data_IF_182511331054
#
_entry.id   IF_182511331054
#
_cell.length_a   1.000
_cell.length_b   1.000
_cell.length_c   1.000
_cell.angle_alpha   90.00
_cell.angle_beta   90.00
_cell.angle_gamma   90.00
#
_symmetry.space_group_name_H-M   'P 1'
#
loop_
_entity.id
_entity.type
_entity.pdbx_description
1 polymer ?
#
# COMPACT_ATOMS: atom_id res chain seq x y z
N UNK A 1 -8.96 20.93 17.28
CA UNK A 1 -8.77 21.77 16.42
C UNK A 1 -7.61 21.97 15.50
N UNK A 2 -7.32 20.75 14.49
CA UNK A 2 -6.65 20.39 13.52
C UNK A 2 -5.92 21.45 11.67
N UNK A 3 -5.60 22.75 12.51
CA UNK A 3 -5.63 23.56 11.11
C UNK A 3 -4.59 24.30 11.01
N UNK A 4 -3.71 24.04 11.61
CA UNK A 4 -2.28 24.67 11.32
C UNK A 4 -0.87 23.36 10.92
N UNK A 5 -1.40 22.16 10.67
CA UNK A 5 -0.22 21.37 10.31
C UNK A 5 -0.35 21.12 8.96
N UNK A 6 -1.28 21.75 7.99
CA UNK A 6 -1.48 21.74 6.77
C UNK A 6 -1.02 23.14 5.61
N UNK A 7 -0.24 24.24 6.12
CA UNK A 7 0.43 25.07 5.79
C UNK A 7 1.80 24.80 5.40
N UNK A 8 2.18 24.25 6.63
CA UNK A 8 3.85 24.20 6.79
C UNK A 8 4.43 22.79 6.01
N UNK A 9 3.67 22.33 5.51
CA UNK A 9 4.57 21.02 4.47
C UNK A 9 4.07 21.59 3.17
N UNK A 10 3.33 22.89 2.46
CA UNK A 10 3.85 23.54 1.24
C UNK A 10 5.13 24.34 0.77
N UNK A 11 5.24 24.80 2.26
CA UNK A 11 6.64 25.68 2.22
C UNK A 11 8.06 25.41 1.92
N UNK A 12 8.01 24.09 1.99
CA UNK A 12 9.26 23.47 1.99
C UNK A 12 9.89 22.35 1.06
N UNK A 13 9.05 22.51 0.23
CA UNK A 13 9.30 21.83 -1.44
C UNK A 13 9.41 22.91 -2.53
N UNK A 14 10.09 24.02 -2.16
CA UNK A 14 10.48 25.15 -3.22
C UNK A 14 12.09 25.17 -3.01
N UNK A 15 12.80 24.04 -2.90
CA UNK A 15 14.06 24.16 -2.46
C UNK A 15 15.42 23.07 -2.70
N UNK A 16 15.31 22.20 -3.65
CA UNK A 16 15.54 21.18 -4.01
C UNK A 16 15.55 20.45 -5.40
N UNK A 17 16.01 20.67 -6.39
CA UNK A 17 16.55 19.76 -7.69
C UNK A 17 17.62 19.87 -7.53
N UNK A 18 18.16 18.84 -8.34
CA UNK A 18 20.30 19.09 -8.59
C UNK A 18 19.98 19.50 -9.86
N UNK A 19 21.09 20.97 -9.68
CA UNK A 19 21.19 21.39 -11.46
C UNK A 19 22.16 20.23 -11.65
N UNK A 20 21.63 19.23 -12.79
CA UNK A 20 22.14 19.15 -13.71
C UNK A 20 22.34 19.95 -14.51
N UNK A 21 23.46 20.22 -14.75
CA UNK A 21 24.51 21.26 -15.92
C UNK A 21 24.58 20.26 -17.47
N UNK A 22 23.71 20.41 -18.25
CA UNK A 22 23.74 19.88 -19.94
C UNK A 22 23.48 21.19 -20.52
N UNK A 23 24.14 21.48 -21.55
CA UNK A 23 23.92 22.27 -22.63
C UNK A 23 23.62 21.75 -23.57
N UNK A 24 22.34 21.96 -24.40
CA UNK A 24 21.92 21.66 -25.35
C UNK A 24 20.38 22.36 -25.93
N UNK A 25 20.93 23.11 -26.80
CA UNK A 25 19.81 24.07 -28.03
C UNK A 25 18.88 23.07 -28.71
N UNK A 26 17.99 23.36 -27.96
CA UNK A 26 17.22 22.06 -28.79
C UNK A 26 16.36 23.39 -28.88
N UNK A 27 15.30 24.35 -29.61
CA UNK A 27 13.72 24.98 -29.65
C UNK A 27 12.74 23.86 -29.15
N UNK A 28 12.93 23.83 -28.38
CA UNK A 28 11.42 22.51 -28.06
C UNK A 28 10.67 24.03 -27.93
N UNK A 29 9.00 24.11 -28.31
CA UNK A 29 7.81 25.55 -28.18
C UNK A 29 7.86 24.64 -26.96
N UNK A 30 8.23 25.45 -25.95
CA UNK A 30 7.51 25.61 -24.69
C UNK A 30 6.33 24.94 -25.11
N UNK A 31 5.46 23.76 -24.62
CA UNK A 31 4.28 23.58 -24.19
C UNK A 31 4.23 24.54 -23.08
N UNK A 32 3.59 25.61 -23.53
CA UNK A 32 2.90 27.26 -22.62
C UNK A 32 2.32 26.27 -21.53
N UNK A 33 2.71 25.65 -20.55
CA UNK A 33 2.09 25.43 -19.34
C UNK A 33 0.77 26.50 -19.52
N UNK A 34 -0.33 26.18 -19.67
CA UNK A 34 -1.89 27.17 -18.78
C UNK A 34 -1.50 27.40 -17.67
N UNK A 35 -1.21 28.52 -17.04
CA UNK A 35 -1.02 28.70 -15.56
C UNK A 35 -2.99 28.89 -15.88
N UNK A 36 -3.32 28.08 -15.19
CA UNK A 36 -4.83 27.99 -14.91
C UNK A 36 -5.29 28.72 -13.83
N UNK A 37 -4.32 29.25 -12.66
CA UNK A 37 -4.59 30.12 -11.82
C UNK A 37 -4.09 31.63 -12.12
N UNK A 38 -3.42 31.91 -13.01
CA UNK A 38 -3.24 33.32 -13.81
C UNK A 38 -4.40 33.74 -14.97
N UNK A 39 -5.26 32.73 -15.06
CA UNK A 39 -6.48 33.11 -15.85
C UNK A 39 -7.55 33.35 -14.69
N UNK A 40 -7.75 34.55 -15.05
CA UNK A 40 -9.05 35.66 -14.13
C UNK A 40 -9.78 35.32 -14.56
N UNK A 41 -10.81 34.97 -13.42
CA UNK A 41 -12.45 34.28 -13.62
C UNK A 41 -13.22 35.56 -14.32
N UNK A 42 -12.71 36.64 -15.24
CA UNK A 42 -13.34 37.73 -15.40
C UNK A 42 -14.59 38.28 -16.10
N UNK A 43 -14.64 36.72 -16.53
CA UNK A 43 -16.26 36.31 -17.30
C UNK A 43 -16.60 35.17 -17.15
N UNK A 44 -17.45 34.27 -15.93
CA UNK A 44 -17.95 32.90 -16.47
C UNK A 44 -18.91 33.32 -17.46
N UNK A 45 -17.90 32.99 -18.55
CA UNK A 45 -18.63 32.33 -19.92
C UNK A 45 -19.79 31.85 -19.58
N UNK A 46 -21.09 31.68 -19.37
CA UNK A 46 -22.46 30.57 -19.34
C UNK A 46 -21.81 29.63 -20.39
N UNK A 47 -21.14 28.98 -20.61
CA UNK A 47 -20.92 27.90 -21.48
C UNK A 47 -22.17 27.02 -21.37
N UNK A 48 -23.45 27.59 -22.11
CA UNK A 48 -24.58 27.11 -21.79
C UNK A 48 -24.12 25.67 -22.45
N UNK A 49 -24.19 24.59 -21.94
CA UNK A 49 -23.95 23.21 -21.78
C UNK A 49 -24.95 22.52 -22.73
N UNK A 50 -24.94 22.56 -23.73
CA UNK A 50 -25.65 22.52 -25.55
C UNK A 50 -25.52 21.20 -25.32
N UNK A 51 -24.24 20.86 -24.98
CA UNK A 51 -23.54 19.72 -25.19
C UNK A 51 -22.64 18.81 -24.11
N UNK A 52 -23.91 19.07 -22.97
CA UNK A 52 -23.60 18.15 -21.60
C UNK A 52 -23.03 17.27 -21.98
N UNK A 53 -24.35 16.07 -22.78
CA UNK A 53 -25.12 14.85 -23.19
C UNK A 53 -24.13 14.30 -24.39
N UNK A 54 -23.36 15.10 -24.96
CA UNK A 54 -22.21 14.79 -26.06
C UNK A 54 -21.13 13.76 -25.30
N UNK A 55 -21.07 12.74 -25.59
CA UNK A 55 -19.68 11.63 -25.25
C UNK A 55 -18.17 12.75 -25.46
N UNK A 56 -17.58 12.89 -24.52
CA UNK A 56 -16.20 13.37 -25.05
C UNK A 56 -15.07 12.10 -25.99
N UNK A 57 -15.28 11.46 -25.95
CA UNK A 57 -14.50 10.42 -27.05
C UNK A 57 -15.81 9.47 -27.70
N UNK A 58 -15.59 9.08 -29.19
CA UNK A 58 -16.08 8.22 -29.65
C UNK A 58 -15.80 6.57 -29.40
N UNK A 59 -17.06 6.04 -29.61
CA UNK A 59 -17.22 4.94 -29.41
C UNK A 59 -16.49 3.38 -29.57
N UNK A 60 -15.59 3.97 -30.96
CA UNK A 60 -14.55 3.08 -31.42
C UNK A 60 -13.13 3.18 -30.02
N UNK A 61 -12.92 4.58 -29.91
CA UNK A 61 -12.43 4.49 -28.72
C UNK A 61 -12.76 4.23 -27.57
N UNK A 62 -14.08 3.95 -26.82
CA UNK A 62 -14.33 3.11 -25.69
C UNK A 62 -14.77 1.76 -25.89
N UNK A 63 -14.94 1.23 -27.28
CA UNK A 63 -14.92 -0.07 -27.63
C UNK A 63 -13.37 -0.87 -27.09
N UNK A 64 -12.28 -0.01 -27.98
CA UNK A 64 -11.27 -0.44 -27.32
C UNK A 64 -10.59 -0.34 -26.03
N UNK A 65 -10.85 0.78 -25.70
CA UNK A 65 -10.64 0.62 -23.80
C UNK A 65 -10.88 -0.78 -23.03
N UNK A 66 -12.41 -0.78 -23.38
CA UNK A 66 -12.99 -2.24 -22.54
C UNK A 66 -12.43 -3.16 -23.05
N UNK A 67 -12.12 -3.50 -24.50
CA UNK A 67 -11.57 -4.81 -25.07
C UNK A 67 -9.63 -4.95 -23.50
N UNK A 68 -9.35 -3.93 -24.21
CA UNK A 68 -8.04 -3.81 -23.37
C UNK A 68 -8.05 -4.40 -21.70
N UNK A 69 -9.43 -3.56 -21.32
CA UNK A 69 -9.43 -3.87 -19.77
C UNK A 69 -10.39 -5.16 -19.85
N UNK A 70 -10.45 -5.90 -20.61
CA UNK A 70 -11.38 -6.93 -20.23
C UNK A 70 -10.04 -8.48 -20.56
N UNK A 71 -9.30 -7.47 -21.37
CA UNK A 71 -8.06 -8.48 -21.26
C UNK A 71 -7.25 -8.54 -20.46
N UNK A 72 -6.79 -7.00 -19.53
CA UNK A 72 -6.20 -7.29 -18.83
C UNK A 72 -6.56 -7.91 -17.31
N UNK A 73 -8.12 -7.66 -16.85
CA UNK A 73 -8.76 -8.54 -16.26
C UNK A 73 -8.69 -10.07 -16.23
N UNK A 74 -8.46 -10.57 -17.76
CA UNK A 74 -8.18 -11.97 -18.17
C UNK A 74 -6.83 -12.32 -17.43
N UNK A 75 -5.86 -11.67 -17.31
CA UNK A 75 -4.68 -11.87 -17.05
C UNK A 75 -4.51 -11.32 -15.28
N UNK A 76 -5.50 -10.64 -14.88
CA UNK A 76 -5.27 -10.63 -13.27
C UNK A 76 -6.05 -11.48 -12.47
N UNK A 77 -6.79 -11.98 -13.07
CA UNK A 77 -7.55 -12.95 -12.46
C UNK A 77 -7.00 -13.82 -11.57
N UNK A 78 -6.92 -14.71 -10.14
CA UNK A 78 -6.06 -16.07 -10.00
C UNK A 78 -7.34 -16.99 -10.98
N UNK A 79 -6.30 -17.86 -11.12
CA UNK A 79 -7.03 -18.74 -12.17
C UNK A 79 -8.12 -20.02 -11.37
N UNK A 80 -7.96 -20.22 -9.88
CA UNK A 80 -8.56 -20.56 -9.13
C UNK A 80 -9.25 -19.89 -7.90
N UNK A 81 -10.74 -20.49 -7.75
CA UNK A 81 -11.60 -19.73 -6.72
C UNK A 81 -10.65 -20.02 -5.38
N UNK A 82 -10.38 -19.89 -4.14
CA UNK A 82 -9.38 -19.89 -3.33
C UNK A 82 -9.86 -21.61 -3.08
N UNK A 83 -9.57 -22.48 -3.20
CA UNK A 83 -10.47 -23.91 -2.90
C UNK A 83 -9.96 -23.78 -1.42
N UNK A 84 -10.25 -23.60 -0.11
CA UNK A 84 -10.23 -23.83 0.98
C UNK A 84 -9.72 -25.58 1.47
N UNK A 85 -8.84 -25.73 0.76
CA UNK A 85 -8.27 -26.94 0.83
C UNK A 85 -7.92 -27.01 2.23
N UNK A 86 -8.10 -27.45 3.13
CA UNK A 86 -7.66 -27.88 4.69
C UNK A 86 -6.61 -26.34 5.23
N UNK A 87 -7.31 -25.79 6.06
CA UNK A 87 -6.71 -24.53 6.84
C UNK A 87 -5.26 -24.99 7.10
N UNK A 88 -3.97 -24.07 6.24
CA UNK A 88 -2.52 -24.34 6.58
C UNK A 88 -1.66 -24.91 5.37
N UNK A 89 -1.71 -25.65 4.22
CA UNK A 89 -0.65 -25.79 3.49
C UNK A 89 -0.41 -25.13 2.24
N UNK A 90 -0.72 -24.72 2.07
CA UNK A 90 -0.95 -22.80 0.81
C UNK A 90 -1.51 -21.60 1.28
N UNK A 91 -1.92 -21.40 2.67
CA UNK A 91 -1.89 -20.19 3.09
C UNK A 91 -1.14 -19.46 3.95
N UNK A 92 -1.14 -18.15 4.01
CA UNK A 92 -0.29 -17.38 4.71
C UNK A 92 0.27 -17.50 6.23
N UNK A 93 -0.88 -18.39 6.60
CA UNK A 93 -0.35 -18.84 7.95
C UNK A 93 0.65 -19.72 7.82
N UNK A 94 0.56 -21.10 6.92
CA UNK A 94 1.23 -22.16 7.01
C UNK A 94 3.13 -21.80 6.45
N UNK A 95 3.28 -20.68 5.80
CA UNK A 95 4.57 -19.60 5.90
C UNK A 95 4.92 -18.95 6.77
N UNK A 96 3.79 -18.54 7.77
CA UNK A 96 4.05 -17.68 8.94
C UNK A 96 4.41 -18.83 10.07
N UNK A 97 4.21 -19.77 10.07
CA UNK A 97 4.07 -20.72 10.72
C UNK A 97 5.59 -21.36 10.66
N UNK A 98 5.81 -21.59 9.19
CA UNK A 98 7.07 -22.40 8.91
C UNK A 98 8.39 -21.44 9.31
N UNK A 99 8.36 -19.97 8.84
CA UNK A 99 9.21 -19.28 9.77
C UNK A 99 9.26 -18.64 11.00
N UNK A 100 8.12 -19.02 11.60
CA UNK A 100 8.41 -18.34 13.35
C UNK A 100 8.75 -19.77 13.96
N UNK A 101 8.67 -20.96 12.99
CA UNK A 101 9.24 -22.76 14.28
C UNK A 101 10.68 -22.23 14.81
N UNK A 102 11.49 -21.86 13.84
CA UNK A 102 12.76 -22.16 14.03
C UNK A 102 13.03 -20.92 15.14
N UNK A 103 12.22 -19.85 15.67
CA UNK A 103 12.53 -18.80 16.25
C UNK A 103 11.92 -19.22 17.77
N UNK A 104 10.86 -19.58 18.03
CA UNK A 104 10.33 -20.29 18.81
C UNK A 104 10.95 -21.26 19.65
N UNK A 105 11.09 -22.35 18.68
CA UNK A 105 12.18 -23.69 19.16
C UNK A 105 13.68 -23.19 19.90
N UNK A 106 14.29 -22.12 19.44
CA UNK A 106 15.30 -21.25 19.91
C UNK A 106 15.06 -21.03 21.28
N UNK A 107 14.00 -20.15 21.57
CA UNK A 107 13.90 -19.55 22.21
C UNK A 107 12.96 -20.42 23.73
N UNK A 108 12.00 -21.67 23.07
CA UNK A 108 11.81 -22.58 24.07
C UNK A 108 13.44 -23.27 24.75
N UNK A 109 14.14 -23.37 23.76
CA UNK A 109 15.48 -23.97 23.97
C UNK A 109 16.18 -23.19 25.84
N UNK A 110 15.99 -21.79 25.51
CA UNK A 110 16.52 -20.83 26.24
C UNK A 110 15.96 -20.76 27.41
N UNK A 111 14.36 -20.50 27.49
CA UNK A 111 13.64 -20.21 28.92
C UNK A 111 13.15 -21.21 29.26
N UNK A 112 12.54 -22.48 28.61
CA UNK A 112 11.84 -23.53 29.40
C UNK A 112 12.50 -23.93 30.69
N UNK A 113 14.11 -23.97 30.50
CA UNK A 113 14.72 -25.19 31.24
C UNK A 113 14.61 -24.41 32.70
N UNK A 114 14.69 -22.89 32.89
CA UNK A 114 14.53 -22.34 34.09
C UNK A 114 13.02 -21.59 34.38
N UNK A 115 12.25 -21.71 33.56
CA UNK A 115 10.50 -21.75 34.06
C UNK A 115 10.50 -22.99 34.87
N UNK A 116 10.93 -24.63 34.34
CA UNK A 116 10.68 -25.63 34.91
C UNK A 116 10.79 -25.90 35.84
N UNK A 117 12.23 -25.51 36.06
CA UNK A 117 13.39 -25.68 37.63
C UNK A 117 12.07 -25.13 38.85
N UNK A 118 11.62 -23.71 38.29
CA UNK A 118 11.19 -22.74 39.64
C UNK A 118 9.67 -23.39 39.52
N UNK A 119 9.01 -24.23 38.43
CA UNK A 119 8.03 -24.84 39.07
C UNK A 119 8.21 -26.48 39.37
N UNK A 120 9.08 -26.91 39.19
CA UNK A 120 9.12 -27.98 40.09
C UNK A 120 9.91 -28.22 41.67
N UNK A 121 10.40 -26.78 41.88
CA UNK A 121 10.80 -26.42 43.32
C UNK A 121 9.70 -26.28 44.05
N UNK A 122 8.34 -25.37 43.20
CA UNK A 122 7.70 -25.29 43.86
C UNK A 122 6.52 -26.44 44.22
N UNK A 123 6.75 -27.13 43.19
CA UNK A 123 6.17 -28.48 43.71
C UNK A 123 6.28 -29.57 44.62
N UNK A 124 8.52 -29.92 44.40
CA UNK A 124 8.56 -30.37 45.33
C UNK A 124 8.46 -29.77 46.69
N UNK A 125 8.38 -28.67 47.48
CA UNK A 125 8.58 -27.54 48.43
C UNK A 125 6.86 -28.53 48.83
N UNK A 126 5.58 -27.93 47.88
CA UNK A 126 4.33 -28.20 48.59
C UNK A 126 4.31 -29.70 48.92
N UNK A 127 4.51 -30.47 47.93
CA UNK A 127 4.51 -32.35 48.62
C UNK A 127 5.49 -32.64 50.05
N UNK A 128 6.71 -31.97 49.97
CA UNK A 128 7.31 -31.77 51.28
C UNK A 128 6.59 -31.51 52.57
N UNK A 129 6.44 -30.12 52.34
CA UNK A 129 5.18 -29.59 53.28
C UNK A 129 3.88 -30.34 54.15
N UNK A 130 3.75 -31.00 52.57
CA UNK A 130 2.34 -31.81 52.84
C UNK A 130 2.69 -33.15 53.85
N UNK A 131 4.05 -33.88 53.76
CA UNK A 131 4.36 -35.19 54.29
C UNK A 131 5.18 -34.68 55.83
N UNK A 132 5.22 -33.44 56.29
CA UNK A 132 5.34 -33.10 58.31
C UNK A 132 3.97 -32.98 58.64
#
# INVERSE_FOLDING_TARGET
MNRDNREAAIKTRSRQMPKTKDEGEADEPAEEVLDLAEMELDEFVEVEGENADEPLITEAVRGAMQENLAALAMLSEPPAKPQIVRSGETSLEGLTRELLRPMLAEWLDHNLPGMVEKMVQAEIARIAGKRS
#
